data_IF_535485442327
#
_entry.id   IF_535485442327
#
_cell.length_a   1.000
_cell.length_b   1.000
_cell.length_c   1.000
_cell.angle_alpha   90.00
_cell.angle_beta   90.00
_cell.angle_gamma   90.00
#
_symmetry.space_group_name_H-M   'P 1'
#
loop_
_entity.id
_entity.type
_entity.pdbx_description
1 polymer ?
#
# COMPACT_ATOMS: atom_id res chain seq x y z
N UNK A 1 -20.20 -21.50 8.80
CA UNK A 1 -19.27 -22.00 8.14
C UNK A 1 -18.22 -21.20 9.02
N UNK A 2 -16.73 -21.96 8.94
CA UNK A 2 -15.54 -21.21 9.38
C UNK A 2 -14.55 -21.20 8.57
N UNK A 3 -13.85 -20.72 8.14
CA UNK A 3 -12.47 -20.99 7.68
C UNK A 3 -11.13 -20.20 8.08
N UNK A 4 -10.06 -20.30 7.78
CA UNK A 4 -8.65 -19.77 7.97
C UNK A 4 -8.27 -19.05 6.94
N UNK A 5 -7.80 -18.10 7.25
CA UNK A 5 -7.24 -16.82 6.18
C UNK A 5 -5.85 -16.45 7.25
N UNK A 6 -4.74 -16.49 6.16
CA UNK A 6 -3.45 -15.54 6.33
C UNK A 6 -3.47 -14.20 5.91
N UNK A 7 -3.68 -12.70 7.00
CA UNK A 7 -3.45 -11.83 6.18
C UNK A 7 -2.87 -10.96 7.09
N UNK A 8 -2.61 -9.53 6.37
CA UNK A 8 -1.99 -8.62 7.16
C UNK A 8 -3.23 -8.01 7.33
N UNK A 9 -2.91 -6.75 8.13
CA UNK A 9 -3.93 -6.10 8.88
C UNK A 9 -3.78 -4.54 8.50
N UNK A 10 -4.22 -3.99 7.62
CA UNK A 10 -4.27 -3.07 6.82
C UNK A 10 -4.58 -1.33 7.29
N UNK A 11 -6.43 -2.04 7.98
CA UNK A 11 -6.94 -0.68 8.62
C UNK A 11 -7.92 -1.09 9.60
N UNK A 12 -8.53 -0.30 10.42
CA UNK A 12 -9.09 -0.69 11.73
C UNK A 12 -9.89 0.44 12.03
N UNK A 13 -11.15 0.10 11.79
CA UNK A 13 -12.26 0.99 12.18
C UNK A 13 -13.11 0.58 13.68
N UNK A 14 -13.29 1.70 14.16
CA UNK A 14 -14.16 1.23 15.53
C UNK A 14 -15.70 1.39 15.00
N UNK A 15 -16.44 0.42 15.84
CA UNK A 15 -17.57 -1.03 15.17
C UNK A 15 -18.20 -0.06 17.15
N UNK A 16 -19.16 0.55 17.10
CA UNK A 16 -19.68 0.88 18.32
C UNK A 16 -18.47 0.75 19.60
N UNK A 17 -18.79 0.35 20.74
CA UNK A 17 -18.44 0.49 22.09
C UNK A 17 -17.03 0.28 21.89
N UNK A 18 -16.99 -1.44 21.97
CA UNK A 18 -16.09 -2.39 22.19
C UNK A 18 -15.44 -3.40 20.96
N UNK A 19 -15.84 -3.10 19.38
CA UNK A 19 -16.07 -4.07 18.31
C UNK A 19 -14.89 -2.93 17.48
N UNK A 20 -14.54 -3.71 16.67
CA UNK A 20 -13.13 -3.15 15.75
C UNK A 20 -13.67 -3.91 14.20
N UNK A 21 -13.96 -3.14 13.09
CA UNK A 21 -13.70 -3.63 12.15
C UNK A 21 -12.02 -3.74 11.45
N UNK A 22 -11.97 -4.87 11.17
CA UNK A 22 -10.33 -5.07 10.31
C UNK A 22 -10.49 -4.50 9.23
N UNK A 23 -9.58 -4.14 8.11
CA UNK A 23 -9.58 -4.30 6.61
C UNK A 23 -8.15 -5.08 6.82
N UNK A 24 -8.23 -6.48 6.08
CA UNK A 24 -7.22 -7.10 5.55
C UNK A 24 -6.77 -7.36 4.35
N UNK A 25 -5.63 -7.36 3.97
CA UNK A 25 -4.90 -7.84 2.74
C UNK A 25 -4.76 -9.54 3.07
N UNK A 26 -5.60 -10.77 2.50
CA UNK A 26 -5.51 -11.84 2.37
C UNK A 26 -4.00 -12.59 1.79
N UNK A 27 -3.52 -13.26 1.72
CA UNK A 27 -2.28 -13.65 1.12
C UNK A 27 -2.30 -14.02 -0.19
N UNK A 28 -3.63 -14.46 -0.96
CA UNK A 28 -3.51 -14.51 -1.96
C UNK A 28 -4.15 -12.78 -2.89
N UNK A 29 -3.89 -11.70 -1.98
CA UNK A 29 -3.86 -10.45 -2.68
C UNK A 29 -5.51 -10.26 -2.38
N UNK A 30 -6.69 -10.81 -2.29
CA UNK A 30 -7.94 -9.75 -2.29
C UNK A 30 -8.15 -9.37 -0.77
N UNK A 31 -8.67 -8.41 -0.93
CA UNK A 31 -9.35 -7.33 0.44
C UNK A 31 -10.59 -8.15 1.29
N UNK A 32 -10.09 -8.39 2.41
CA UNK A 32 -11.08 -9.28 3.61
C UNK A 32 -11.10 -8.02 4.57
N UNK A 33 -12.74 -7.82 5.08
CA UNK A 33 -13.27 -6.88 5.79
C UNK A 33 -14.16 -8.24 7.07
N UNK A 34 -13.70 -7.86 7.84
CA UNK A 34 -14.14 -8.49 9.55
C UNK A 34 -14.48 -7.66 10.65
N UNK A 35 -15.15 -8.23 11.80
CA UNK A 35 -15.31 -7.54 12.73
C UNK A 35 -14.76 -8.55 14.53
N UNK A 36 -13.77 -7.78 14.49
CA UNK A 36 -13.20 -8.29 15.55
C UNK A 36 -14.51 -7.93 17.01
N UNK A 37 -14.96 -8.81 17.38
CA UNK A 37 -15.75 -8.55 18.34
C UNK A 37 -14.83 -8.25 19.93
N UNK A 38 -15.53 -7.39 20.65
CA UNK A 38 -14.57 -6.97 21.84
C UNK A 38 -13.51 -6.52 21.74
N UNK A 39 -12.51 -6.31 21.18
CA UNK A 39 -11.39 -5.94 19.88
C UNK A 39 -11.08 -4.72 21.43
N UNK A 40 -11.17 -3.86 21.57
CA UNK A 40 -11.04 -2.89 21.89
C UNK A 40 -11.38 -2.91 23.59
N UNK A 41 -11.83 -3.95 24.49
CA UNK A 41 -11.71 -4.28 25.73
C UNK A 41 -10.30 -4.51 26.09
N UNK A 42 -9.75 -3.93 27.25
CA UNK A 42 -8.45 -3.97 27.86
C UNK A 42 -7.93 -5.58 27.96
N UNK A 43 -8.60 -6.14 28.31
CA UNK A 43 -8.20 -7.94 28.60
C UNK A 43 -8.58 -8.67 27.10
N UNK A 44 -8.77 -7.57 26.30
CA UNK A 44 -8.75 -8.53 24.45
C UNK A 44 -7.83 -8.99 23.95
N UNK A 45 -7.57 -10.41 23.69
CA UNK A 45 -6.17 -11.05 22.60
C UNK A 45 -6.49 -10.31 21.79
N UNK A 46 -7.30 -9.70 20.81
CA UNK A 46 -7.27 -8.99 19.72
C UNK A 46 -6.75 -7.46 19.90
N UNK A 47 -6.74 -7.05 20.89
CA UNK A 47 -6.03 -5.26 20.51
C UNK A 47 -4.85 -5.31 20.35
N UNK A 48 -4.04 -5.85 20.90
CA UNK A 48 -2.53 -6.09 20.93
C UNK A 48 -2.14 -7.36 18.80
N UNK A 49 -2.90 -8.11 18.55
CA UNK A 49 -2.84 -9.37 17.64
C UNK A 49 -3.00 -8.25 15.93
N UNK A 50 -4.32 -7.41 16.53
CA UNK A 50 -4.87 -7.01 15.04
C UNK A 50 -4.56 -5.74 15.72
N UNK A 51 -3.40 -5.11 15.37
CA UNK A 51 -2.72 -3.86 14.94
C UNK A 51 -2.24 -3.51 13.36
N UNK A 52 -2.37 -2.51 13.25
CA UNK A 52 -1.91 -2.10 11.84
C UNK A 52 -0.56 -2.65 11.45
N UNK A 53 -0.02 -3.07 10.43
CA UNK A 53 1.32 -3.94 9.96
C UNK A 53 1.22 -5.52 10.77
N UNK A 54 0.52 -5.99 11.32
CA UNK A 54 0.38 -7.79 12.08
C UNK A 54 0.00 -7.73 11.03
N UNK A 55 0.47 -9.41 11.01
CA UNK A 55 0.26 -10.29 9.75
C UNK A 55 -0.42 -11.53 10.77
N UNK A 56 -1.33 -11.85 10.34
CA UNK A 56 -1.77 -13.38 11.13
C UNK A 56 -2.28 -14.31 10.39
N UNK A 57 -2.24 -15.35 11.00
CA UNK A 57 -3.23 -16.47 10.92
C UNK A 57 -4.95 -16.25 11.77
N UNK A 58 -5.69 -16.30 10.64
CA UNK A 58 -7.19 -15.59 11.21
C UNK A 58 -8.11 -16.96 11.31
N UNK A 59 -9.39 -17.47 12.33
CA UNK A 59 -10.05 -18.41 12.42
C UNK A 59 -11.58 -17.33 12.30
N UNK A 60 -11.98 -17.61 11.37
CA UNK A 60 -13.36 -16.67 10.72
C UNK A 60 -14.57 -17.52 10.68
N UNK A 61 -15.75 -16.64 11.18
CA UNK A 61 -16.84 -17.38 10.72
C UNK A 61 -18.01 -16.53 9.83
N UNK A 62 -18.67 -16.73 8.72
CA UNK A 62 -18.75 -16.23 7.15
C UNK A 62 -20.09 -15.90 8.12
N UNK A 63 -20.28 -14.25 8.16
CA UNK A 63 -21.49 -13.57 8.68
C UNK A 63 -22.38 -13.05 7.07
N UNK A 64 -23.32 -12.32 7.85
CA UNK A 64 -24.38 -12.28 6.77
C UNK A 64 -23.88 -10.86 5.91
N UNK A 65 -22.98 -9.73 6.09
CA UNK A 65 -22.86 -8.47 5.62
C UNK A 65 -21.43 -8.63 6.04
N UNK A 66 -20.53 -8.95 7.14
CA UNK A 66 -19.71 -9.15 7.34
C UNK A 66 -18.84 -10.16 7.95
N UNK A 67 -17.71 -10.97 7.66
CA UNK A 67 -16.86 -11.72 8.36
C UNK A 67 -16.76 -11.43 10.03
N UNK A 68 -17.06 -12.67 10.76
CA UNK A 68 -16.61 -12.07 12.13
C UNK A 68 -14.94 -13.33 12.62
N UNK A 69 -13.99 -12.51 13.07
CA UNK A 69 -12.97 -13.31 13.49
C UNK A 69 -13.41 -13.69 15.20
N UNK A 70 -13.04 -15.05 15.04
CA UNK A 70 -12.95 -15.84 16.50
C UNK A 70 -11.62 -16.31 16.84
N UNK A 71 -10.65 -16.09 16.14
CA UNK A 71 -9.38 -16.44 16.83
C UNK A 71 -8.66 -15.45 15.74
N UNK A 72 -6.89 -14.86 16.48
CA UNK A 72 -5.77 -14.49 15.51
C UNK A 72 -4.49 -14.84 16.52
N UNK A 73 -4.24 -15.29 15.72
CA UNK A 73 -2.71 -15.83 16.38
C UNK A 73 -1.45 -15.06 15.16
N UNK A 74 -0.90 -14.24 16.10
CA UNK A 74 -0.04 -13.01 15.64
C UNK A 74 0.75 -13.81 14.84
N UNK A 75 1.44 -13.74 13.57
CA UNK A 75 2.34 -14.38 12.97
C UNK A 75 3.65 -12.92 13.00
N UNK A 76 3.93 -12.00 12.71
CA UNK A 76 4.36 -11.02 12.08
C UNK A 76 4.20 -9.59 12.80
N UNK A 77 4.91 -8.87 13.36
CA UNK A 77 3.82 -7.27 14.02
C UNK A 77 5.11 -6.61 13.41
N UNK A 78 5.41 -6.59 12.91
CA UNK A 78 6.56 -5.37 12.18
C UNK A 78 6.70 -4.22 13.03
N UNK A 79 7.38 -5.03 14.67
CA UNK A 79 7.54 -3.95 15.43
C UNK A 79 8.68 -2.85 14.87
N UNK A 80 9.71 -2.74 14.46
CA UNK A 80 10.06 -1.91 13.94
C UNK A 80 9.93 -1.00 13.02
N UNK A 81 8.79 -0.79 12.01
CA UNK A 81 7.40 -0.30 11.49
C UNK A 81 6.60 0.43 12.41
N UNK A 82 6.30 0.07 13.53
CA UNK A 82 5.68 0.78 14.68
C UNK A 82 6.02 1.87 15.60
N UNK A 83 7.44 0.88 15.92
CA UNK A 83 8.43 1.80 17.37
C UNK A 83 8.82 3.08 16.19
N UNK A 84 9.41 3.21 15.30
CA UNK A 84 10.30 4.15 14.70
C UNK A 84 9.68 4.84 13.49
N UNK A 85 9.41 6.30 13.92
CA UNK A 85 7.97 7.62 13.70
C UNK A 85 8.74 7.52 11.90
N UNK A 86 10.29 7.67 11.40
CA UNK A 86 10.30 7.62 10.07
C UNK A 86 9.71 5.71 9.25
N UNK A 87 10.18 5.08 9.66
CA UNK A 87 9.53 3.87 9.03
C UNK A 87 7.75 3.89 8.80
N UNK A 88 7.45 4.41 10.32
CA UNK A 88 5.87 4.44 10.40
C UNK A 88 5.72 5.46 9.17
N UNK A 89 5.82 6.82 8.95
CA UNK A 89 5.98 7.70 7.92
C UNK A 89 5.72 7.16 6.73
N UNK A 90 6.68 6.55 6.60
CA UNK A 90 7.02 6.15 5.21
C UNK A 90 6.36 4.44 4.82
N UNK A 91 5.68 4.03 5.81
CA UNK A 91 5.15 2.55 5.83
C UNK A 91 3.51 3.00 5.40
N UNK A 92 3.19 3.92 5.82
CA UNK A 92 1.65 4.20 6.03
C UNK A 92 0.94 4.30 4.97
N UNK A 93 1.62 4.85 3.89
CA UNK A 93 1.06 5.62 2.55
C UNK A 93 0.73 3.89 1.58
N UNK A 94 2.39 2.72 1.75
CA UNK A 94 1.41 1.38 1.65
C UNK A 94 0.28 0.54 2.19
N UNK A 95 -0.04 1.19 3.38
CA UNK A 95 -1.50 0.50 3.73
C UNK A 95 -2.53 0.92 3.29
N UNK A 96 -2.24 2.35 2.96
CA UNK A 96 -3.81 3.36 2.25
C UNK A 96 -3.71 3.15 1.05
N UNK A 97 -2.50 2.85 0.18
CA UNK A 97 -2.73 2.17 -1.00
C UNK A 97 -3.36 0.93 -1.04
N UNK A 98 -2.85 -0.06 -0.55
CA UNK A 98 -3.82 -1.36 -0.71
C UNK A 98 -5.12 -1.09 0.05
N UNK A 99 -5.23 -0.59 0.64
CA UNK A 99 -6.76 -0.20 1.56
C UNK A 99 -7.49 0.03 0.64
N UNK A 100 -7.34 1.47 -0.56
CA UNK A 100 -7.88 1.79 -1.66
C UNK A 100 -7.94 0.93 -2.91
N UNK A 101 -6.89 0.02 -3.12
CA UNK A 101 -6.75 -0.54 -4.51
C UNK A 101 -6.85 -2.04 -4.52
N UNK A 102 -7.29 -3.00 -3.68
CA UNK A 102 -7.39 -3.96 -3.08
C UNK A 102 -8.70 -4.13 -3.22
N UNK A 103 -9.45 -5.81 -3.91
CA UNK A 103 -10.89 -5.92 -3.94
C UNK A 103 -11.08 -7.33 -3.52
N UNK A 104 -12.58 -7.49 -2.77
CA UNK A 104 -13.13 -8.10 -2.17
C UNK A 104 -13.30 -9.20 -3.36
N UNK A 105 -12.71 -10.82 -3.35
CA UNK A 105 -12.58 -11.77 -4.48
C UNK A 105 -12.40 -11.35 -5.55
N UNK A 106 -11.28 -10.43 -5.37
CA UNK A 106 -10.29 -10.12 -6.87
C UNK A 106 -9.16 -10.50 -6.09
N UNK A 107 -8.68 -11.57 -6.38
CA UNK A 107 -6.99 -11.93 -5.81
C UNK A 107 -6.11 -11.44 -7.01
N UNK A 108 -5.24 -10.58 -6.23
CA UNK A 108 -3.91 -10.49 -6.53
C UNK A 108 -2.17 -10.68 -5.78
N UNK A 109 -2.27 -12.37 -5.88
CA UNK A 109 -1.46 -12.79 -5.41
C UNK A 109 0.24 -11.91 -4.76
N UNK A 110 0.62 -11.65 -6.26
CA UNK A 110 2.04 -10.64 -6.20
C UNK A 110 1.63 -9.55 -5.19
N UNK A 111 1.06 -9.06 -5.10
CA UNK A 111 0.32 -7.64 -3.92
C UNK A 111 0.90 -7.74 -2.46
N UNK A 112 0.94 -9.08 -2.32
CA UNK A 112 0.66 -9.82 -0.86
C UNK A 112 2.10 -10.37 -0.70
N UNK A 113 2.90 -10.62 -1.57
CA UNK A 113 4.34 -10.85 -1.79
C UNK A 113 5.08 -9.97 -1.39
N UNK A 114 4.87 -8.80 -2.42
CA UNK A 114 5.74 -7.98 -2.20
C UNK A 114 5.15 -6.62 -1.42
N UNK A 115 4.07 -6.70 -0.32
CA UNK A 115 3.91 -6.24 0.50
C UNK A 115 4.63 -6.51 1.97
N UNK A 116 5.10 -7.79 2.11
CA UNK A 116 5.68 -8.68 3.13
C UNK A 116 7.29 -8.32 2.70
N UNK A 117 7.78 -8.72 1.33
CA UNK A 117 9.22 -8.44 1.31
C UNK A 117 9.53 -6.74 1.63
N UNK A 118 8.66 -5.70 1.48
CA UNK A 118 8.37 -4.40 1.52
C UNK A 118 8.75 -3.88 3.29
N UNK A 119 7.77 -4.28 3.94
CA UNK A 119 7.53 -4.36 5.27
C UNK A 119 8.80 -4.75 5.81
N UNK A 120 9.62 -5.86 5.46
CA UNK A 120 10.38 -6.53 5.95
C UNK A 120 12.00 -5.96 5.59
N UNK A 121 11.55 -5.49 5.05
CA UNK A 121 13.13 -4.43 4.38
C UNK A 121 13.29 -3.32 4.72
N UNK A 122 12.39 -2.39 5.63
CA UNK A 122 12.27 -1.31 6.22
C UNK A 122 13.15 -1.27 7.42
N UNK A 123 13.31 -2.79 8.28
CA UNK A 123 14.78 -2.65 8.75
C UNK A 123 16.13 -2.98 8.64
N UNK A 124 16.50 -3.04 7.23
CA UNK A 124 17.52 -3.26 6.59
C UNK A 124 18.23 -2.40 6.00
N UNK A 125 17.78 -1.13 6.40
CA UNK A 125 18.12 0.37 4.97
C UNK A 125 18.40 1.32 5.91
N UNK A 126 18.83 2.23 6.02
CA UNK A 126 19.51 3.56 5.94
C UNK A 126 17.59 4.11 6.35
N UNK A 127 17.70 5.13 7.09
CA UNK A 127 16.62 6.27 7.47
C UNK A 127 16.42 6.98 5.90
N UNK A 128 16.95 7.59 5.64
CA UNK A 128 17.03 8.85 4.41
C UNK A 128 16.84 7.79 3.19
N UNK A 129 16.53 6.06 3.06
CA UNK A 129 15.82 5.17 1.85
C UNK A 129 14.84 4.94 2.35
N UNK A 130 14.30 5.17 2.85
CA UNK A 130 12.76 4.46 3.80
C UNK A 130 11.43 5.03 2.80
N UNK A 131 11.79 6.22 2.04
CA UNK A 131 10.39 6.92 0.82
C UNK A 131 10.76 5.84 -0.22
N UNK A 132 12.25 5.94 -0.51
CA UNK A 132 12.76 5.31 -1.55
C UNK A 132 11.87 3.85 -2.02
N UNK A 133 11.74 3.03 -1.00
CA UNK A 133 11.49 1.61 -0.76
C UNK A 133 9.36 2.04 -1.16
N UNK A 134 9.46 3.08 -0.87
CA UNK A 134 7.78 2.98 -0.87
C UNK A 134 7.48 3.66 -2.18
N UNK A 135 8.35 4.21 -2.38
CA UNK A 135 7.83 4.84 -4.12
C UNK A 135 8.38 3.54 -4.91
N UNK A 136 9.40 2.67 -4.67
CA UNK A 136 9.27 1.71 -5.29
C UNK A 136 8.68 0.21 -5.26
N UNK A 137 7.45 0.61 -3.97
CA UNK A 137 6.16 -0.04 -3.35
C UNK A 137 5.36 0.01 -4.26
N UNK A 138 4.95 1.05 -4.81
CA UNK A 138 4.08 1.96 -5.85
C UNK A 138 4.15 1.57 -6.61
N UNK A 139 5.49 2.02 -7.18
CA UNK A 139 5.34 1.87 -8.86
C UNK A 139 5.13 0.59 -9.40
N UNK A 140 6.33 -0.60 -8.54
CA UNK A 140 5.37 -2.07 -8.53
C UNK A 140 4.01 -2.55 -8.25
N UNK A 141 3.34 -2.02 -7.11
CA UNK A 141 1.95 -2.45 -7.06
C UNK A 141 0.64 -1.78 -8.07
N UNK A 142 1.28 -0.65 -8.35
CA UNK A 142 0.38 -0.03 -9.71
C UNK A 142 0.47 -0.81 -10.95
N UNK A 143 2.18 -1.42 -11.27
CA UNK A 143 2.56 -2.05 -12.55
C UNK A 143 1.85 -3.61 -12.22
N UNK A 144 1.75 -4.26 -10.97
CA UNK A 144 0.69 -5.42 -10.66
C UNK A 144 -0.87 -5.52 -10.65
N UNK A 145 -1.42 -3.95 -10.95
CA UNK A 145 -2.71 -3.69 -11.52
C UNK A 145 -3.43 -3.34 -12.38
N UNK A 146 -1.62 -3.32 -13.47
CA UNK A 146 -2.27 -3.38 -14.58
C UNK A 146 -2.16 -1.61 -14.64
N UNK A 147 -1.47 -1.04 -14.07
CA UNK A 147 -1.28 0.91 -14.26
C UNK A 147 -0.16 1.14 -14.23
N UNK A 148 0.46 0.32 -15.09
CA UNK A 148 2.38 0.69 -15.08
C UNK A 148 2.45 1.78 -15.69
N UNK A 149 3.24 2.89 -15.10
CA UNK A 149 3.46 4.13 -15.31
C UNK A 149 4.61 4.09 -16.58
N UNK A 150 4.41 4.97 -17.38
CA UNK A 150 5.94 5.30 -18.77
C UNK A 150 6.38 6.27 -18.42
N UNK A 151 7.82 6.34 -17.69
CA UNK A 151 8.83 7.61 -17.61
C UNK A 151 9.86 7.33 -18.72
N UNK A 152 9.73 6.05 -19.63
CA UNK A 152 10.93 7.16 -20.37
C UNK A 152 10.67 7.01 -22.27
N UNK A 153 9.08 7.08 -21.94
CA UNK A 153 8.78 7.28 -23.53
C UNK A 153 7.57 7.91 -23.31
N UNK A 154 7.38 8.70 -24.49
CA UNK A 154 5.98 9.71 -24.26
C UNK A 154 4.99 8.80 -24.50
N UNK A 155 3.72 9.11 -23.51
CA UNK A 155 2.67 8.16 -23.77
C UNK A 155 1.46 8.77 -24.87
N UNK A 156 1.72 9.84 -25.44
CA UNK A 156 0.90 9.89 -26.62
C UNK A 156 1.79 9.55 -28.07
N UNK A 157 2.44 9.74 -28.51
CA UNK A 157 3.59 9.43 -29.24
C UNK A 157 4.28 8.44 -29.64
N UNK A 158 4.63 8.18 -28.73
CA UNK A 158 6.13 6.82 -28.02
C UNK A 158 7.42 7.53 -28.49
N UNK A 159 7.63 9.06 -28.07
CA UNK A 159 9.21 9.50 -28.54
C UNK A 159 9.83 9.09 -27.25
N UNK A 160 11.01 8.82 -27.21
CA UNK A 160 12.06 8.59 -26.19
C UNK A 160 12.06 9.71 -25.42
N UNK A 161 11.81 9.79 -24.55
CA UNK A 161 11.77 11.10 -23.39
C UNK A 161 13.48 11.19 -22.67
N UNK A 162 14.21 11.61 -22.85
CA UNK A 162 16.01 11.79 -22.29
C UNK A 162 15.42 12.17 -20.85
N UNK A 163 15.90 11.41 -19.81
CA UNK A 163 15.70 11.63 -18.43
C UNK A 163 17.56 12.62 -17.97
N UNK A 164 18.21 12.63 -19.37
CA UNK A 164 19.55 13.51 -19.08
C UNK A 164 19.16 14.36 -19.15
N UNK A 165 18.28 15.19 -19.35
CA UNK A 165 18.36 17.00 -19.97
C UNK A 165 17.47 17.65 -18.61
N UNK A 166 18.14 18.76 -18.62
CA UNK A 166 17.88 19.66 -17.52
C UNK A 166 16.49 20.64 -17.67
N UNK A 167 15.73 20.35 -18.81
CA UNK A 167 14.03 20.46 -19.49
C UNK A 167 13.34 19.29 -18.32
N UNK A 168 12.68 20.36 -17.48
CA UNK A 168 11.28 19.70 -16.82
C UNK A 168 10.41 18.92 -17.39
N UNK A 169 10.69 17.67 -17.07
CA UNK A 169 9.51 16.49 -17.78
C UNK A 169 8.30 16.70 -17.44
N UNK A 170 7.38 17.12 -18.41
CA UNK A 170 5.48 16.52 -18.09
C UNK A 170 5.14 15.43 -17.87
N UNK A 171 4.72 14.97 -16.73
CA UNK A 171 3.95 13.78 -16.52
C UNK A 171 2.08 14.14 -16.33
N UNK A 172 1.23 13.33 -17.08
CA UNK A 172 0.23 13.21 -16.96
C UNK A 172 -0.65 12.18 -16.56
N UNK A 173 -1.04 12.37 -15.17
CA UNK A 173 -1.52 11.20 -14.24
C UNK A 173 -2.67 10.68 -15.42
N UNK A 174 -3.44 11.27 -15.55
CA UNK A 174 -4.92 10.79 -16.48
C UNK A 174 -4.56 9.96 -17.60
N UNK A 175 -3.19 9.75 -18.39
CA UNK A 175 -2.58 9.08 -19.33
C UNK A 175 -1.19 8.34 -18.91
N UNK A 176 -1.01 8.21 -17.43
CA UNK A 176 -0.54 7.51 -16.65
C UNK A 176 1.18 7.23 -16.96
N UNK A 177 1.76 8.73 -17.77
CA UNK A 177 2.82 8.65 -17.98
C UNK A 177 3.33 10.09 -18.29
N UNK A 178 5.01 10.19 -19.12
CA UNK A 178 5.46 11.45 -19.48
C UNK A 178 5.35 11.60 -20.81
N UNK A 179 4.49 12.72 -21.21
CA UNK A 179 4.52 13.12 -22.12
C UNK A 179 5.74 14.83 -22.77
N UNK A 180 5.90 14.44 -24.06
CA UNK A 180 7.02 15.09 -25.05
C UNK A 180 6.59 16.43 -25.22
N UNK A 181 7.22 17.85 -25.26
CA UNK A 181 7.19 18.97 -25.41
C UNK A 181 5.98 19.37 -26.44
N UNK A 182 6.31 18.15 -27.81
CA UNK A 182 5.55 18.47 -29.07
C UNK A 182 4.33 17.99 -28.54
N UNK A 183 4.09 17.14 -27.76
CA UNK A 183 2.24 16.63 -27.66
C UNK A 183 2.15 17.11 -26.18
N UNK A 184 2.53 18.00 -25.52
CA UNK A 184 2.12 18.76 -24.32
C UNK A 184 1.39 20.17 -25.10
N UNK A 185 1.79 20.39 -25.92
CA UNK A 185 1.23 21.89 -26.68
C UNK A 185 -0.80 21.08 -27.10
N UNK A 186 -0.95 20.27 -27.78
CA UNK A 186 -1.68 19.91 -27.90
C UNK A 186 -2.57 18.87 -26.97
N UNK A 187 -2.63 19.30 -25.63
CA UNK A 187 -3.49 18.00 -24.60
C UNK A 187 -3.94 19.53 -23.82
N UNK A 188 -5.01 18.96 -23.00
CA UNK A 188 -5.56 19.55 -22.19
C UNK A 188 -4.83 19.72 -21.19
N UNK A 189 -5.14 20.60 -20.01
CA UNK A 189 -3.70 20.51 -19.09
C UNK A 189 -3.99 19.82 -17.64
N UNK A 190 -3.50 18.95 -17.50
CA UNK A 190 -3.65 18.34 -16.02
C UNK A 190 -2.11 17.51 -16.05
N UNK A 191 -0.69 18.28 -15.76
CA UNK A 191 0.23 17.96 -15.77
C UNK A 191 0.94 18.88 -14.60
N UNK A 192 1.76 17.55 -13.65
CA UNK A 192 2.60 18.30 -12.64
C UNK A 192 3.78 18.41 -13.46
N UNK A 193 4.92 19.36 -13.32
CA UNK A 193 5.90 19.34 -13.90
C UNK A 193 6.59 18.53 -13.24
N UNK A 194 7.53 17.26 -13.16
CA UNK A 194 8.32 16.73 -11.97
C UNK A 194 9.99 17.51 -12.80
N UNK A 195 10.38 17.66 -12.20
CA UNK A 195 11.60 18.16 -11.99
C UNK A 195 12.76 17.06 -11.97
N UNK A 196 13.48 16.73 -12.66
CA UNK A 196 14.64 15.74 -12.02
C UNK A 196 15.56 16.97 -11.51
N UNK A 197 15.90 16.42 -9.97
CA UNK A 197 17.19 17.22 -8.98
C UNK A 197 16.67 18.15 -8.48
N UNK A 198 15.70 17.89 -7.57
CA UNK A 198 15.16 18.60 -6.55
C UNK A 198 16.58 17.49 -5.48
N UNK A 199 17.91 17.25 -5.42
CA UNK A 199 18.50 16.58 -3.98
C UNK A 199 18.34 18.30 -3.45
N UNK A 200 17.79 18.16 -2.23
CA UNK A 200 18.08 19.38 -1.33
C UNK A 200 19.51 19.77 -0.71
N UNK A 201 20.52 20.31 -1.16
CA UNK A 201 21.55 20.86 -0.60
C UNK A 201 20.91 22.41 -0.39
N UNK A 202 20.15 22.30 0.41
CA UNK A 202 20.16 23.79 1.52
C UNK A 202 19.37 23.76 2.44
N UNK A 203 19.89 23.62 3.56
CA UNK A 203 19.94 23.97 4.91
C UNK A 203 20.00 23.13 6.20
#
# INVERSE_FOLDING_TARGET
LTYTCHALVLKRTKLGESDVICTLLCSDGSQLRAVAKGARKPTSAFSSRLELFSVCDLLLAKGKNLDIIKEARLISAHMQVKTDISMLEAASPILEFLEKTTQVDLPVPRIYDLTNKVLTSFSRVEEEDNLKITVAFLLKALAFLGFKPSFSSCVLCGEQVSTDTVTPISFSSLEGGVVCENCLRFTPVSYTHLRAHETGRNL
#
